data_IF_706359565211
#
_entry.id   IF_706359565211
#
_cell.length_a   1.000
_cell.length_b   1.000
_cell.length_c   1.000
_cell.angle_alpha   90.00
_cell.angle_beta   90.00
_cell.angle_gamma   90.00
#
_symmetry.space_group_name_H-M   'P 1'
#
loop_
_entity.id
_entity.type
_entity.pdbx_description
1 polymer ?
#
# COMPACT_ATOMS: atom_id res chain seq x y z
N UNK A 1 -12.54 -13.74 -2.08
CA UNK A 1 -11.01 -14.37 -2.35
C UNK A 1 -11.28 -15.05 -4.12
N UNK A 2 -12.04 -15.83 -3.86
CA UNK A 2 -12.61 -16.45 -5.67
C UNK A 2 -12.54 -15.30 -6.60
N UNK A 3 -12.79 -14.26 -6.76
CA UNK A 3 -12.55 -13.21 -7.75
C UNK A 3 -11.28 -13.07 -8.23
N UNK A 4 -9.80 -13.36 -6.86
CA UNK A 4 -8.54 -13.49 -7.49
C UNK A 4 -8.21 -14.88 -7.60
N UNK A 5 -8.84 -15.57 -7.92
CA UNK A 5 -8.51 -17.49 -7.63
C UNK A 5 -7.97 -17.45 -6.76
N UNK A 6 -8.22 -17.02 -5.47
CA UNK A 6 -7.55 -17.52 -4.42
C UNK A 6 -9.04 -18.74 -3.42
N UNK A 7 -8.19 -19.94 -3.38
CA UNK A 7 -8.30 -21.61 -3.05
C UNK A 7 -8.15 -21.84 -1.77
N UNK A 8 -8.64 -23.18 -1.71
CA UNK A 8 -7.78 -24.32 -0.77
C UNK A 8 -6.76 -24.50 -0.91
N UNK A 9 -6.27 -24.48 -2.44
CA UNK A 9 -5.01 -25.02 -3.57
C UNK A 9 -3.72 -24.27 -3.37
N UNK A 10 -3.88 -22.66 -3.13
CA UNK A 10 -3.44 -21.53 -3.02
C UNK A 10 -2.26 -21.56 -2.16
N UNK A 11 -1.20 -21.65 -2.59
CA UNK A 11 0.13 -21.06 -1.95
C UNK A 11 0.31 -19.70 -1.49
N UNK A 12 1.19 -19.67 -0.36
CA UNK A 12 1.02 -18.24 0.72
C UNK A 12 2.90 -17.64 -0.32
N UNK A 13 2.66 -16.41 -0.64
CA UNK A 13 3.87 -15.98 -1.31
C UNK A 13 4.94 -15.65 -0.73
N UNK A 14 5.87 -15.73 -1.59
CA UNK A 14 7.11 -15.21 -0.61
C UNK A 14 6.69 -13.53 0.39
N UNK A 15 6.68 -13.84 1.52
CA UNK A 15 6.89 -12.40 1.95
C UNK A 15 5.07 -12.25 2.23
N UNK A 16 4.16 -13.25 2.50
CA UNK A 16 3.08 -13.07 2.18
C UNK A 16 2.27 -14.05 3.18
N UNK A 17 1.36 -13.86 3.82
CA UNK A 17 0.45 -15.11 4.06
C UNK A 17 -1.20 -15.28 3.70
N UNK A 18 -1.88 -15.66 3.14
CA UNK A 18 -3.26 -15.99 3.23
C UNK A 18 -3.90 -16.72 4.20
N UNK A 19 -4.51 -16.38 5.03
CA UNK A 19 -5.06 -16.71 6.44
C UNK A 19 -5.58 -17.95 5.74
N UNK A 20 -5.86 -19.13 6.72
CA UNK A 20 -6.69 -20.26 6.75
C UNK A 20 -7.96 -20.18 7.96
N UNK A 21 -8.75 -21.01 7.79
CA UNK A 21 -9.89 -21.40 8.61
C UNK A 21 -9.08 -22.20 9.83
N UNK A 22 -9.72 -22.27 10.73
CA UNK A 22 -9.20 -23.23 11.96
C UNK A 22 -9.27 -24.76 11.09
N UNK A 23 -8.23 -25.46 11.11
CA UNK A 23 -8.49 -26.51 11.16
C UNK A 23 -8.56 -27.20 9.18
N UNK A 24 -8.41 -26.08 8.63
CA UNK A 24 -9.36 -25.94 7.09
C UNK A 24 -7.84 -25.40 6.35
N UNK A 25 -7.33 -25.76 5.15
CA UNK A 25 -7.47 -24.98 3.53
C UNK A 25 -7.91 -24.33 3.11
N UNK A 26 -8.94 -24.03 3.76
CA UNK A 26 -9.61 -22.43 3.09
C UNK A 26 -9.36 -21.67 3.35
N UNK A 27 -9.49 -20.55 2.50
CA UNK A 27 -8.94 -19.43 2.98
C UNK A 27 -10.11 -18.72 3.99
N UNK A 28 -9.81 -17.87 5.12
CA UNK A 28 -10.62 -17.19 5.89
C UNK A 28 -11.33 -15.59 5.60
N UNK A 29 -9.83 -15.01 4.60
CA UNK A 29 -10.66 -13.80 4.20
C UNK A 29 -9.46 -12.70 4.47
N UNK A 30 -8.42 -13.15 5.07
CA UNK A 30 -7.25 -12.13 5.61
C UNK A 30 -5.78 -12.85 4.46
N UNK A 31 -5.61 -11.57 4.18
CA UNK A 31 -4.17 -11.64 3.34
C UNK A 31 -3.47 -10.83 4.13
N UNK A 32 -2.13 -11.10 4.45
CA UNK A 32 -0.94 -10.48 4.79
C UNK A 32 0.42 -10.24 3.83
N UNK A 33 1.16 -9.51 4.41
CA UNK A 33 1.99 -9.04 3.42
C UNK A 33 2.36 -8.86 1.72
N UNK A 34 3.19 -9.49 1.16
CA UNK A 34 2.68 -9.66 -0.45
C UNK A 34 1.53 -10.30 -0.95
N UNK A 35 0.65 -11.17 0.19
CA UNK A 35 -0.46 -12.02 -0.46
C UNK A 35 -1.59 -10.72 -0.51
N UNK A 36 -1.75 -9.91 0.15
CA UNK A 36 -2.06 -8.46 -0.33
C UNK A 36 -2.36 -7.64 -0.89
N UNK A 37 -1.20 -7.01 -1.03
CA UNK A 37 0.08 -6.24 -2.33
C UNK A 37 -0.62 -6.74 -3.58
N UNK A 38 -0.33 -7.91 -3.95
CA UNK A 38 -0.18 -8.59 -4.85
C UNK A 38 -1.53 -8.72 -5.67
N UNK A 39 -2.87 -8.91 -4.94
CA UNK A 39 -4.25 -8.96 -5.18
C UNK A 39 -4.52 -7.00 -5.19
N UNK A 40 -3.90 -6.67 -4.45
CA UNK A 40 -4.47 -4.84 -4.19
C UNK A 40 -4.12 -4.47 -5.62
N UNK A 41 -2.50 -4.54 -5.98
CA UNK A 41 -2.35 -4.76 -7.65
C UNK A 41 -3.08 -4.81 -8.56
N UNK A 42 -3.37 -6.17 -9.05
CA UNK A 42 -4.46 -6.66 -9.81
C UNK A 42 -5.99 -5.92 -9.70
N UNK A 43 -6.22 -5.97 -8.29
CA UNK A 43 -7.51 -4.97 -8.47
C UNK A 43 -7.30 -3.20 -9.13
N UNK A 44 -6.48 -2.53 -8.41
CA UNK A 44 -6.20 -1.66 -8.80
C UNK A 44 -5.94 -1.61 -10.26
N UNK A 45 -5.03 -2.41 -11.26
CA UNK A 45 -4.79 -2.51 -12.44
C UNK A 45 -5.77 -2.44 -13.53
N UNK A 46 -6.82 -3.09 -12.79
CA UNK A 46 -8.19 -3.45 -13.83
C UNK A 46 -8.99 -1.75 -13.70
N UNK A 47 -8.88 -0.91 -13.14
CA UNK A 47 -9.72 0.28 -12.89
C UNK A 47 -9.10 1.38 -13.95
N UNK A 48 -8.20 0.67 -15.40
CA UNK A 48 -7.96 1.72 -16.45
C UNK A 48 -7.82 3.25 -15.73
N UNK A 49 -6.75 4.22 -16.80
CA UNK A 49 -6.43 5.50 -16.62
C UNK A 49 -7.18 6.65 -16.37
N UNK A 50 -9.01 5.81 -16.47
CA UNK A 50 -10.11 7.13 -16.01
C UNK A 50 -10.66 6.35 -14.14
N UNK A 51 -10.12 5.25 -13.99
CA UNK A 51 -10.46 4.66 -13.21
C UNK A 51 -9.98 5.11 -11.94
N UNK A 52 -8.26 5.48 -12.09
CA UNK A 52 -7.30 5.50 -11.33
C UNK A 52 -7.51 6.94 -10.97
N UNK A 53 -8.08 7.94 -11.88
CA UNK A 53 -7.86 9.79 -11.84
C UNK A 53 -9.54 9.78 -10.99
N UNK A 54 -10.58 8.58 -11.13
CA UNK A 54 -11.88 8.81 -10.36
C UNK A 54 -11.36 8.13 -8.96
N UNK A 55 -10.74 7.43 -8.61
CA UNK A 55 -10.16 7.07 -7.11
C UNK A 55 -9.25 7.59 -6.47
N UNK A 56 -8.36 8.59 -7.42
CA UNK A 56 -7.82 9.27 -6.72
C UNK A 56 -8.32 10.77 -6.22
N UNK A 57 -9.24 11.06 -7.25
CA UNK A 57 -10.20 12.10 -6.93
C UNK A 57 -11.32 11.88 -5.36
N UNK A 58 -11.97 11.13 -5.86
CA UNK A 58 -12.48 10.35 -4.77
C UNK A 58 -11.61 10.46 -3.09
N UNK A 59 -10.61 9.66 -3.32
CA UNK A 59 -9.61 9.67 -2.05
C UNK A 59 -9.11 11.05 -1.31
N UNK A 60 -8.80 12.33 -2.51
CA UNK A 60 -8.46 13.47 -2.14
C UNK A 60 -9.71 14.11 -1.65
N UNK A 61 -11.33 14.07 -2.02
CA UNK A 61 -12.67 14.49 -1.84
C UNK A 61 -13.11 14.17 -0.11
N UNK A 62 -12.17 12.81 0.11
CA UNK A 62 -12.69 12.34 1.69
C UNK A 62 -12.02 12.91 2.27
N UNK A 63 -10.89 12.83 2.18
CA UNK A 63 -9.69 13.41 3.32
C UNK A 63 -10.64 15.36 3.15
N UNK A 64 -10.62 15.65 2.82
CA UNK A 64 -10.97 16.73 2.02
C UNK A 64 -12.46 17.41 3.53
N UNK A 65 -13.55 16.50 3.19
CA UNK A 65 -14.62 16.40 3.70
C UNK A 65 -14.31 16.14 5.18
N UNK A 66 -13.06 15.28 5.82
CA UNK A 66 -12.77 15.34 7.04
C UNK A 66 -12.32 16.77 8.14
N UNK A 67 -11.80 18.12 6.84
CA UNK A 67 -11.28 19.04 7.43
C UNK A 67 -10.22 18.67 6.69
N UNK A 68 -9.52 18.12 6.38
CA UNK A 68 -7.63 18.08 6.09
C UNK A 68 -7.37 18.67 4.78
N UNK A 69 -6.62 19.38 5.21
CA UNK A 69 -5.88 20.55 4.03
C UNK A 69 -4.59 20.15 2.69
N UNK A 70 -4.20 18.77 3.65
CA UNK A 70 -3.17 18.23 3.05
C UNK A 70 -3.18 16.37 3.47
N UNK A 71 -3.05 16.11 2.48
CA UNK A 71 -2.71 14.59 2.52
C UNK A 71 -1.63 13.81 1.70
N UNK A 72 -0.71 12.58 2.31
CA UNK A 72 0.64 12.17 2.07
C UNK A 72 -0.34 11.10 1.60
N UNK A 73 0.48 10.99 -0.06
CA UNK A 73 0.23 9.54 -0.84
C UNK A 73 1.85 8.40 -0.24
N UNK A 74 1.61 7.84 1.03
CA UNK A 74 2.66 7.19 1.46
C UNK A 74 3.26 6.24 1.00
N UNK A 75 2.58 5.47 -0.37
CA UNK A 75 3.17 4.84 -0.86
C UNK A 75 2.66 4.61 -2.37
N UNK A 76 3.77 5.16 -3.55
CA UNK A 76 2.61 5.42 -4.82
C UNK A 76 4.23 4.64 -5.90
N UNK A 77 3.91 5.03 -6.94
CA UNK A 77 4.19 4.84 -7.85
C UNK A 77 4.84 5.92 -9.00
N UNK A 78 5.31 5.95 -10.35
CA UNK A 78 5.45 7.04 -10.94
C UNK A 78 4.04 7.12 -11.67
N UNK A 79 3.86 6.26 -12.10
CA UNK A 79 2.05 6.40 -12.62
C UNK A 79 1.08 7.05 -11.75
N UNK A 80 1.26 6.68 -10.39
CA UNK A 80 0.41 7.55 -9.21
C UNK A 80 0.96 8.97 -9.56
N UNK A 81 1.92 9.34 -9.19
CA UNK A 81 2.38 10.74 -9.72
C UNK A 81 1.98 11.10 -10.75
N UNK A 82 1.75 10.84 -11.49
CA UNK A 82 1.44 11.17 -13.12
C UNK A 82 -0.25 11.76 -12.71
N UNK A 83 -1.07 10.64 -12.37
CA UNK A 83 -1.97 10.89 -11.99
C UNK A 83 -2.52 12.11 -11.26
N UNK A 84 -1.80 11.99 -10.29
CA UNK A 84 -2.05 13.14 -9.37
C UNK A 84 -1.80 14.36 -10.06
N UNK A 85 -0.71 14.65 -10.89
CA UNK A 85 -0.49 15.47 -11.35
C UNK A 85 -1.61 15.85 -12.86
N UNK A 86 -2.54 15.12 -13.11
CA UNK A 86 -3.09 15.09 -13.70
C UNK A 86 -4.21 15.82 -13.38
N UNK A 87 -4.58 15.24 -12.30
CA UNK A 87 -6.01 16.12 -11.61
C UNK A 87 -5.69 17.54 -11.08
N UNK A 88 -4.41 17.87 -10.62
CA UNK A 88 -3.85 18.89 -10.13
C UNK A 88 -3.96 19.84 -10.81
N UNK A 89 -3.26 19.98 -12.62
CA UNK A 89 -3.68 20.60 -13.60
C UNK A 89 -4.91 21.02 -13.91
N UNK A 90 -6.44 19.69 -13.76
CA UNK A 90 -7.55 20.12 -14.20
C UNK A 90 -7.95 21.01 -13.24
N UNK A 91 -7.31 21.21 -11.81
CA UNK A 91 -7.49 22.16 -10.49
C UNK A 91 -8.87 20.93 -10.04
N UNK A 92 -8.32 19.90 -10.01
CA UNK A 92 -9.65 18.23 -9.54
C UNK A 92 -9.08 17.94 -8.45
N UNK A 93 -8.02 18.50 -7.63
CA UNK A 93 -7.52 18.72 -6.22
C UNK A 93 -8.16 19.10 -5.16
N UNK A 94 -9.04 19.13 -4.13
CA UNK A 94 -9.17 20.26 -3.10
C UNK A 94 -8.28 20.49 -1.88
N UNK A 95 -7.20 19.37 -2.03
CA UNK A 95 -6.47 19.70 -0.81
C UNK A 95 -4.94 19.66 -1.29
N UNK A 96 -3.65 19.56 -0.80
CA UNK A 96 -2.41 19.56 -1.20
C UNK A 96 -2.33 17.85 -1.02
N UNK A 97 -1.26 16.99 -1.22
CA UNK A 97 -0.79 15.69 -1.78
C UNK A 97 0.36 16.08 -1.94
N UNK A 98 1.18 15.65 -0.38
CA UNK A 98 2.33 15.02 -0.25
C UNK A 98 2.90 13.50 -0.58
N UNK A 99 3.81 13.40 -1.68
CA UNK A 99 3.64 11.91 -2.27
C UNK A 99 5.24 11.55 -2.57
N UNK A 100 4.83 10.07 -1.94
CA UNK A 100 6.19 9.12 -1.70
C UNK A 100 6.33 7.89 -1.96
N UNK A 101 6.87 8.04 -3.48
CA UNK A 101 7.27 6.73 -4.33
C UNK A 101 7.93 5.60 -3.27
N UNK A 102 7.65 4.48 -3.87
CA UNK A 102 8.13 3.56 -3.00
C UNK A 102 9.86 3.35 -3.96
N UNK A 103 10.50 3.20 -2.66
CA UNK A 103 12.01 3.04 -3.38
C UNK A 103 12.75 1.67 -3.90
N UNK A 104 11.50 0.42 -3.57
CA UNK A 104 11.49 -0.58 -3.94
C UNK A 104 11.16 -0.51 -5.92
N UNK A 105 10.39 0.11 -5.97
CA UNK A 105 9.79 -0.57 -7.13
C UNK A 105 9.51 0.75 -8.09
N UNK A 106 10.51 2.18 -7.51
CA UNK A 106 11.04 3.19 -8.18
C UNK A 106 12.08 3.42 -8.59
N UNK A 107 12.60 3.52 -9.55
CA UNK A 107 14.34 4.02 -9.85
C UNK A 107 14.11 5.17 -9.13
N UNK A 108 15.69 4.87 -8.61
CA UNK A 108 16.06 6.30 -7.78
C UNK A 108 15.68 7.87 -8.41
N UNK A 109 16.55 7.63 -9.56
CA UNK A 109 16.48 8.57 -10.03
C UNK A 109 15.18 9.74 -10.40
N UNK A 110 14.18 8.57 -10.89
CA UNK A 110 13.02 9.41 -10.45
C UNK A 110 12.83 9.84 -9.65
N UNK A 111 12.77 9.91 -8.32
CA UNK A 111 12.51 10.22 -6.90
C UNK A 111 13.09 11.61 -6.81
N UNK A 112 14.92 11.20 -7.39
CA UNK A 112 15.32 12.83 -6.86
C UNK A 112 15.25 13.57 -8.01
N UNK A 113 15.26 13.41 -9.70
CA UNK A 113 14.63 14.29 -9.98
C UNK A 113 13.40 15.36 -9.67
N UNK A 114 12.63 14.59 -8.95
CA UNK A 114 11.10 14.81 -8.98
C UNK A 114 10.96 15.78 -7.24
N UNK A 115 11.77 15.15 -6.84
CA UNK A 115 11.38 15.46 -5.26
C UNK A 115 11.39 16.95 -5.11
N UNK A 116 10.68 17.64 -4.42
CA UNK A 116 10.58 19.46 -4.03
C UNK A 116 10.22 19.46 -2.99
N UNK A 117 10.47 20.85 -2.63
CA UNK A 117 10.07 21.40 -1.24
C UNK A 117 8.85 22.18 -1.76
N UNK A 118 8.56 22.43 -2.81
CA UNK A 118 7.33 23.50 -2.98
C UNK A 118 6.59 22.78 -3.92
N UNK A 119 5.10 22.72 -3.58
CA UNK A 119 4.13 22.47 -4.20
C UNK A 119 3.79 22.76 -5.67
N UNK A 120 3.56 22.39 -6.90
CA UNK A 120 3.46 22.59 -8.04
C UNK A 120 1.48 22.27 -8.31
N UNK A 121 1.04 23.34 -8.67
CA UNK A 121 -0.39 22.91 -8.31
C UNK A 121 -1.44 21.81 -7.46
N UNK A 122 -0.36 21.90 -6.28
CA UNK A 122 -1.22 21.43 -5.06
C UNK A 122 -0.19 19.87 -4.82
N UNK A 123 0.63 19.47 -5.77
CA UNK A 123 1.37 18.16 -5.82
C UNK A 123 2.47 18.71 -5.65
N UNK A 124 3.67 17.34 -4.63
CA UNK A 124 4.73 17.23 -5.03
C UNK A 124 5.12 15.99 -4.39
N UNK A 125 6.46 15.89 -4.90
CA UNK A 125 7.31 14.53 -4.72
C UNK A 125 7.88 14.95 -3.24
N UNK A 126 7.80 14.48 -2.38
CA UNK A 126 8.45 14.61 -0.92
C UNK A 126 9.57 14.00 -0.51
N UNK A 127 9.91 12.88 -1.06
CA UNK A 127 10.85 12.07 -0.48
C UNK A 127 10.62 10.52 -1.62
N UNK A 128 11.20 9.46 -0.55
CA UNK A 128 10.80 8.10 -1.05
C UNK A 128 10.42 7.36 -0.10
N UNK A 129 9.18 6.62 -0.25
CA UNK A 129 8.86 5.59 0.73
C UNK A 129 9.65 4.04 0.83
N UNK A 130 10.20 4.07 2.13
CA UNK A 130 10.81 2.83 2.33
C UNK A 130 10.05 1.89 3.41
N UNK A 131 9.57 0.42 2.61
CA UNK A 131 9.06 -0.32 3.45
C UNK A 131 10.25 -1.37 4.05
N UNK A 132 10.24 -1.20 5.39
CA UNK A 132 11.36 -2.37 6.15
C UNK A 132 10.29 -3.86 6.42
N UNK A 133 9.11 -3.47 6.95
CA UNK A 133 8.74 -4.73 7.90
C UNK A 133 6.91 -4.23 7.85
N UNK A 134 6.21 -5.11 8.42
CA UNK A 134 4.82 -5.28 8.52
C UNK A 134 4.45 -4.25 9.45
N UNK A 135 3.37 -4.02 10.08
CA UNK A 135 2.14 -3.33 11.21
C UNK A 135 2.34 -3.97 12.61
N UNK A 136 2.72 -2.80 13.53
CA UNK A 136 1.94 -3.43 14.75
C UNK A 136 0.74 -3.82 15.13
N UNK A 137 -0.42 -3.05 14.25
CA UNK A 137 -1.84 -3.39 14.25
C UNK A 137 -2.17 -4.59 13.90
N UNK A 138 -1.66 -4.80 12.42
CA UNK A 138 -1.59 -6.19 12.34
C UNK A 138 -0.82 -7.67 12.79
N UNK A 139 0.39 -7.08 13.95
CA UNK A 139 1.12 -8.06 14.15
C UNK A 139 1.87 -8.63 13.04
N UNK A 140 2.42 -7.64 12.29
CA UNK A 140 3.33 -8.30 11.18
C UNK A 140 4.80 -7.54 11.27
N UNK A 141 4.77 -6.30 11.81
CA UNK A 141 6.07 -5.95 12.31
C UNK A 141 7.10 -6.87 12.49
N UNK A 142 8.24 -5.90 11.91
CA UNK A 142 8.60 -7.25 13.11
C UNK A 142 9.65 -6.73 14.13
N UNK A 143 9.44 -7.64 15.24
CA UNK A 143 10.18 -7.13 17.06
C UNK A 143 11.73 -7.80 17.63
N UNK A 144 12.23 -7.55 18.72
CA UNK A 144 13.08 -7.80 18.86
C UNK A 144 12.60 -8.85 19.82
N UNK A 145 11.79 -9.26 20.45
CA UNK A 145 11.10 -9.62 21.43
C UNK A 145 9.64 -10.52 20.55
N UNK A 146 9.03 -11.73 20.85
CA UNK A 146 7.48 -11.81 20.69
C UNK A 146 6.30 -11.04 20.74
N UNK A 147 5.65 -10.96 20.62
CA UNK A 147 3.71 -10.58 20.82
C UNK A 147 3.95 -11.06 21.64
N UNK A 148 3.06 -10.54 22.61
CA UNK A 148 3.00 -10.81 24.00
C UNK A 148 1.52 -11.73 24.18
N UNK A 149 0.55 -11.33 23.28
CA UNK A 149 -0.47 -12.51 23.15
C UNK A 149 -0.09 -13.25 22.04
N UNK A 150 -0.90 -14.23 21.91
CA UNK A 150 -0.78 -15.24 21.10
C UNK A 150 -1.43 -14.68 19.31
N UNK A 151 -1.13 -14.54 18.54
CA UNK A 151 -0.97 -14.07 17.05
C UNK A 151 -1.83 -14.85 15.98
N UNK A 152 -3.30 -15.32 16.31
CA UNK A 152 -3.84 -16.23 15.26
C UNK A 152 -3.15 -17.40 15.70
N UNK A 153 -2.88 -18.16 14.22
CA UNK A 153 -1.99 -19.87 14.33
C UNK A 153 -0.76 -19.70 14.53
N UNK A 154 -0.14 -18.42 14.25
CA UNK A 154 1.58 -18.73 14.46
C UNK A 154 2.09 -19.31 15.49
N UNK A 155 3.37 -19.63 15.83
CA UNK A 155 3.88 -20.26 16.65
C UNK A 155 3.63 -19.38 17.99
N UNK A 156 4.08 -20.09 19.00
CA UNK A 156 4.76 -19.34 20.26
C UNK A 156 6.04 -18.70 20.49
N UNK A 157 6.55 -17.60 20.47
CA UNK A 157 6.94 -16.64 20.01
C UNK A 157 7.53 -15.88 18.82
N UNK A 158 6.19 -15.87 18.00
CA UNK A 158 6.42 -15.08 16.87
C UNK A 158 6.54 -13.61 17.19
N UNK A 159 7.23 -13.00 16.36
CA UNK A 159 7.89 -11.99 16.73
C UNK A 159 7.71 -10.81 15.76
N UNK A 160 6.90 -11.37 14.08
CA UNK A 160 6.08 -10.38 13.04
C UNK A 160 7.04 -11.46 11.69
N UNK A 161 6.72 -10.54 10.58
CA UNK A 161 7.34 -10.91 9.44
C UNK A 161 8.38 -10.37 8.90
N UNK A 162 8.89 -10.56 8.12
CA UNK A 162 10.47 -10.12 7.43
C UNK A 162 9.95 -10.10 6.15
N UNK A 163 9.73 -8.15 5.78
CA UNK A 163 9.66 -8.41 4.01
C UNK A 163 11.19 -8.50 3.78
N UNK A 164 10.57 -9.60 2.59
CA UNK A 164 12.42 -9.72 1.80
C UNK A 164 12.80 -8.61 1.27
N UNK A 165 14.03 -8.17 1.43
CA UNK A 165 14.77 -7.04 1.32
C UNK A 165 15.01 -7.38 -0.29
N UNK A 166 14.25 -7.45 -0.83
CA UNK A 166 14.76 -7.80 -2.85
C UNK A 166 16.31 -7.15 -2.61
#
# INVERSE_FOLDING_TARGET
>A
LAAFGLDANSENPAGGVIRRREGSTEPDGVLEGNAHFENLFKLLGGLGPDGMLGFARAGAGMWASYGFTTAQEGRSSPDTVATLKQLAARGELPIDVAVYPDVITTELNFITDNMSNTYENRVRVAGGKLTIDGSPQGFTALRDKPYHDPVGDYPPGYSGLEYETQ
#
